data_IF_822794123617
#
_entry.id   IF_822794123617
#
_cell.length_a   1.000
_cell.length_b   1.000
_cell.length_c   1.000
_cell.angle_alpha   90.00
_cell.angle_beta   90.00
_cell.angle_gamma   90.00
#
_symmetry.space_group_name_H-M   'P 1'
#
loop_
_entity.id
_entity.type
_entity.pdbx_description
1 polymer ?
#
# COMPACT_ATOMS: atom_id res chain seq x y z
N UNK A 1 -23.88 13.23 -33.94
CA UNK A 1 -22.72 13.30 -34.03
C UNK A 1 -22.09 13.12 -32.79
N UNK A 2 -22.32 11.72 -32.46
CA UNK A 2 -22.31 11.01 -30.53
C UNK A 2 -20.85 10.48 -30.66
N UNK A 3 -20.52 11.75 -29.81
CA UNK A 3 -18.93 11.84 -29.45
C UNK A 3 -18.92 10.94 -28.28
N UNK A 4 -18.35 9.49 -29.22
CA UNK A 4 -18.07 8.41 -28.07
C UNK A 4 -16.76 8.85 -27.15
N UNK A 5 -17.37 9.09 -25.67
CA UNK A 5 -15.86 9.42 -25.04
C UNK A 5 -15.10 7.79 -24.69
N UNK A 6 -14.11 8.54 -25.00
CA UNK A 6 -12.64 7.24 -24.79
C UNK A 6 -13.53 6.63 -24.01
N UNK A 7 -14.13 5.32 -23.82
CA UNK A 7 -14.37 4.22 -22.55
C UNK A 7 -13.44 4.21 -21.47
N UNK A 8 -11.79 3.93 -22.21
CA UNK A 8 -11.00 3.51 -21.03
C UNK A 8 -10.36 5.25 -20.22
N UNK A 9 -10.28 6.36 -20.43
CA UNK A 9 -10.05 7.62 -20.03
C UNK A 9 -10.38 7.38 -19.22
N UNK A 10 -12.92 7.44 -19.12
CA UNK A 10 -13.45 7.70 -17.78
C UNK A 10 -13.76 6.48 -17.35
N UNK A 11 -12.97 5.07 -17.74
CA UNK A 11 -13.13 4.09 -16.37
C UNK A 11 -11.63 3.89 -15.41
N UNK A 12 -10.71 4.79 -16.34
CA UNK A 12 -9.89 5.16 -14.84
C UNK A 12 -9.92 6.24 -14.19
N UNK A 13 -10.45 7.39 -14.44
CA UNK A 13 -10.95 8.37 -13.45
C UNK A 13 -11.77 7.74 -12.57
N UNK A 14 -13.17 7.00 -12.76
CA UNK A 14 -14.08 6.13 -12.12
C UNK A 14 -13.53 5.70 -11.19
N UNK A 15 -12.19 4.20 -11.72
CA UNK A 15 -11.58 4.18 -10.75
C UNK A 15 -10.70 4.20 -9.34
N UNK A 16 -10.16 5.37 -9.64
CA UNK A 16 -9.40 6.27 -8.65
C UNK A 16 -10.26 6.62 -7.82
N UNK A 17 -11.36 7.55 -7.97
CA UNK A 17 -12.41 7.80 -6.77
C UNK A 17 -13.02 6.48 -6.49
N UNK A 18 -13.27 5.15 -7.38
CA UNK A 18 -13.94 4.34 -6.68
C UNK A 18 -13.26 3.70 -5.38
N UNK A 19 -11.58 3.57 -5.22
CA UNK A 19 -10.91 2.85 -4.57
C UNK A 19 -11.14 4.12 -3.36
N UNK A 20 -10.84 5.20 -3.67
CA UNK A 20 -10.81 6.59 -2.48
C UNK A 20 -12.01 6.04 -1.71
N UNK A 21 -13.27 5.84 -2.18
CA UNK A 21 -14.49 6.23 -1.59
C UNK A 21 -14.70 4.72 -1.05
N UNK A 22 -14.79 4.16 -1.66
CA UNK A 22 -14.54 2.23 -0.88
C UNK A 22 -13.68 2.42 0.40
N UNK A 23 -12.33 2.60 0.40
CA UNK A 23 -11.35 2.67 1.61
C UNK A 23 -11.63 3.84 2.34
N UNK A 24 -12.58 4.10 2.20
CA UNK A 24 -12.88 5.48 3.53
C UNK A 24 -14.07 5.21 4.05
N UNK A 25 -14.97 4.58 3.15
CA UNK A 25 -16.30 4.23 3.51
C UNK A 25 -16.25 2.66 4.72
N UNK A 26 -15.70 2.43 4.28
CA UNK A 26 -14.98 0.46 5.16
C UNK A 26 -14.66 1.45 6.32
N UNK A 27 -13.69 2.25 6.46
CA UNK A 27 -12.79 2.36 7.44
C UNK A 27 -13.75 4.05 8.46
N UNK A 28 -15.11 4.10 8.27
CA UNK A 28 -15.53 5.18 8.49
C UNK A 28 -16.08 4.80 10.24
N UNK A 29 -15.39 5.81 10.79
CA UNK A 29 -15.45 6.04 12.60
C UNK A 29 -13.99 5.48 13.02
N UNK A 30 -13.36 4.53 11.93
CA UNK A 30 -11.88 4.76 12.66
C UNK A 30 -10.67 5.83 12.47
N UNK A 31 -10.10 6.13 13.34
CA UNK A 31 -9.03 7.02 13.26
C UNK A 31 -7.99 6.61 12.30
N UNK A 32 -7.49 7.56 11.78
CA UNK A 32 -6.62 6.92 10.22
C UNK A 32 -5.61 8.41 10.21
N UNK A 33 -4.30 7.36 9.64
CA UNK A 33 -3.57 8.50 9.15
C UNK A 33 -3.48 8.35 7.78
N UNK A 34 -3.46 8.87 6.69
CA UNK A 34 -3.65 10.50 6.56
C UNK A 34 -4.92 10.45 6.71
N UNK A 35 -5.36 11.93 6.50
CA UNK A 35 -7.00 11.56 6.73
C UNK A 35 -7.81 11.21 5.47
N UNK A 36 -6.49 11.87 4.42
CA UNK A 36 -7.10 11.22 3.46
C UNK A 36 -6.31 10.47 2.59
N UNK A 37 -6.93 8.93 1.99
CA UNK A 37 -5.90 8.09 1.48
C UNK A 37 -5.28 8.45 0.68
N UNK A 38 -4.05 7.91 0.84
CA UNK A 38 -2.93 7.90 -0.54
C UNK A 38 -3.33 7.03 -1.32
N UNK A 39 -3.36 7.68 -2.57
CA UNK A 39 -3.75 7.15 -3.77
C UNK A 39 -2.71 7.50 -4.58
N UNK A 40 -2.63 6.09 -5.64
CA UNK A 40 -1.65 6.67 -6.67
C UNK A 40 -1.74 5.13 -8.14
N UNK A 41 -1.45 5.92 -8.85
CA UNK A 41 -1.94 5.15 -10.10
C UNK A 41 -0.62 5.49 -10.82
N UNK A 42 -0.18 4.25 -11.47
CA UNK A 42 1.06 4.08 -12.71
C UNK A 42 1.05 2.86 -13.59
N UNK A 43 1.83 3.34 -14.86
CA UNK A 43 1.13 2.29 -16.15
C UNK A 43 3.14 2.21 -16.19
N UNK A 44 3.68 1.05 -16.90
CA UNK A 44 4.45 1.04 -17.89
C UNK A 44 4.08 0.10 -18.56
N UNK A 45 4.97 -0.89 -19.56
CA UNK A 45 4.70 -1.08 -21.18
C UNK A 45 3.99 -2.25 -21.02
N UNK A 46 3.87 -3.06 -19.81
CA UNK A 46 2.92 -4.43 -19.35
C UNK A 46 2.10 -4.40 -18.28
N UNK A 47 2.59 -2.98 -17.91
CA UNK A 47 1.71 -3.64 -16.22
C UNK A 47 0.84 -1.97 -16.05
N UNK A 48 0.02 -2.28 -15.28
CA UNK A 48 -0.38 -0.98 -14.34
C UNK A 48 -0.69 -1.24 -12.77
N UNK A 49 -0.73 -0.21 -12.06
CA UNK A 49 -0.85 -0.65 -10.91
C UNK A 49 -2.05 0.86 -10.37
N UNK A 50 -3.01 0.55 -9.44
CA UNK A 50 -3.67 1.76 -9.23
C UNK A 50 -4.28 1.12 -7.12
N UNK A 51 -3.52 1.95 -6.50
CA UNK A 51 -4.13 1.99 -5.16
C UNK A 51 -4.68 2.37 -4.37
N UNK A 52 -4.92 2.64 -2.36
CA UNK A 52 -5.74 3.44 -2.42
C UNK A 52 -5.14 2.97 -0.61
N UNK A 53 -4.56 3.58 0.45
CA UNK A 53 -3.77 3.19 1.33
C UNK A 53 -4.29 4.20 2.81
N UNK A 54 -4.51 4.01 3.48
CA UNK A 54 -4.46 4.47 4.95
C UNK A 54 -3.73 3.61 6.36
N UNK A 55 -3.37 3.76 6.96
CA UNK A 55 -3.17 3.37 8.56
C UNK A 55 -3.90 3.16 9.48
N UNK A 56 -4.68 2.37 10.07
CA UNK A 56 -5.50 2.65 11.17
C UNK A 56 -4.70 2.89 12.58
N UNK A 57 -4.91 3.93 13.37
CA UNK A 57 -4.31 4.14 14.54
C UNK A 57 -4.83 3.61 15.84
N UNK A 58 -6.34 3.26 15.89
CA UNK A 58 -6.79 2.88 17.23
C UNK A 58 -7.33 1.21 16.98
N UNK A 59 -6.37 0.36 16.49
CA UNK A 59 -6.27 -0.76 16.35
C UNK A 59 -7.50 -1.55 16.06
N UNK A 60 -8.49 -1.06 15.54
CA UNK A 60 -9.51 -1.20 14.65
C UNK A 60 -9.39 -2.43 13.04
N UNK A 61 -9.97 -2.57 12.78
CA UNK A 61 -10.41 -3.84 11.95
C UNK A 61 -9.44 -3.16 10.38
N UNK A 62 -8.71 -3.51 9.61
CA UNK A 62 -8.16 -2.77 8.91
C UNK A 62 -8.47 -4.10 7.53
N UNK A 63 -8.65 -3.35 6.22
CA UNK A 63 -9.33 -3.62 4.92
C UNK A 63 -8.22 -4.22 4.82
N UNK A 64 -7.84 -5.20 3.58
CA UNK A 64 -6.97 -5.63 3.02
C UNK A 64 -7.30 -6.22 1.62
N UNK A 65 -7.86 -5.61 0.55
CA UNK A 65 -8.21 -6.28 -0.72
C UNK A 65 -7.01 -5.54 -1.61
N UNK A 66 -6.60 -6.95 -2.62
CA UNK A 66 -6.22 -6.95 -4.07
C UNK A 66 -6.66 -7.47 -4.89
N UNK A 67 -6.74 -7.36 -6.44
CA UNK A 67 -6.89 -7.61 -7.62
C UNK A 67 -6.25 -7.85 -8.90
N UNK A 68 -5.90 -8.34 -9.72
CA UNK A 68 -5.52 -9.14 -10.76
C UNK A 68 -6.31 -8.65 -11.80
N UNK A 69 -6.42 -7.96 -12.62
CA UNK A 69 -6.98 -7.68 -13.96
C UNK A 69 -8.57 -7.65 -13.44
N UNK A 70 -8.90 -7.07 -12.72
CA UNK A 70 -10.33 -7.42 -11.66
C UNK A 70 -10.98 -8.50 -11.38
N UNK A 71 -10.02 -9.56 -11.11
CA UNK A 71 -10.46 -10.50 -10.19
C UNK A 71 -9.89 -10.36 -8.98
N UNK A 72 -10.16 -10.75 -7.78
CA UNK A 72 -10.04 -10.77 -6.48
C UNK A 72 -9.16 -11.70 -6.23
N UNK A 73 -8.06 -11.32 -5.62
CA UNK A 73 -6.94 -12.72 -5.09
C UNK A 73 -6.96 -12.51 -3.63
N UNK A 74 -7.85 -13.48 -3.21
CA UNK A 74 -7.87 -13.39 -1.77
C UNK A 74 -7.09 -14.03 -1.08
N UNK A 75 -5.52 -14.38 -1.46
CA UNK A 75 -4.52 -14.84 -0.88
C UNK A 75 -3.40 -13.59 -1.06
N UNK A 76 -3.77 -12.74 -1.61
CA UNK A 76 -2.65 -11.97 -2.29
C UNK A 76 -1.94 -12.44 -3.19
N UNK A 77 -0.53 -11.81 -2.71
CA UNK A 77 0.90 -12.41 -3.83
C UNK A 77 1.66 -11.59 -3.67
N UNK A 78 2.59 -11.52 -5.16
CA UNK A 78 3.91 -10.80 -5.40
C UNK A 78 3.56 -9.12 -5.52
N UNK A 79 2.83 -8.74 -5.89
CA UNK A 79 1.63 -7.75 -6.42
C UNK A 79 1.33 -6.91 -4.61
N UNK A 80 0.92 -8.15 -3.69
CA UNK A 80 0.87 -7.22 -2.54
C UNK A 80 2.07 -7.20 -1.87
N UNK A 81 3.05 -7.95 -1.77
CA UNK A 81 4.20 -8.09 -1.54
C UNK A 81 5.41 -6.93 -1.79
N UNK A 82 4.97 -5.98 -2.95
CA UNK A 82 5.70 -5.26 -3.86
C UNK A 82 5.27 -3.78 -3.04
N UNK A 83 3.82 -3.99 -3.29
CA UNK A 83 3.12 -2.80 -2.29
C UNK A 83 3.98 -2.48 -0.99
N UNK A 84 3.98 -3.39 -0.16
CA UNK A 84 4.28 -3.51 0.95
C UNK A 84 6.07 -3.28 1.28
N UNK A 85 7.00 -4.05 0.56
CA UNK A 85 8.55 -3.82 0.24
C UNK A 85 8.49 -2.28 0.17
N UNK A 86 7.72 -1.41 -0.86
CA UNK A 86 8.51 -0.33 -1.15
C UNK A 86 8.09 0.71 -0.36
N UNK A 87 6.46 0.74 0.11
CA UNK A 87 6.03 1.52 1.42
C UNK A 87 7.20 0.98 2.23
N UNK A 88 7.36 0.18 3.01
CA UNK A 88 8.03 -0.28 4.06
C UNK A 88 10.02 0.53 3.64
N UNK A 89 10.38 0.36 2.36
CA UNK A 89 11.45 1.09 2.49
C UNK A 89 11.57 2.60 2.25
N UNK A 90 10.73 2.95 1.53
CA UNK A 90 10.38 4.68 1.63
C UNK A 90 10.16 5.57 2.98
N UNK A 91 9.57 4.75 4.05
CA UNK A 91 9.51 5.06 5.27
C UNK A 91 10.48 4.86 5.85
N UNK A 92 11.65 4.04 5.92
CA UNK A 92 12.24 3.53 7.00
C UNK A 92 13.51 4.30 6.21
N UNK A 93 13.55 4.71 4.79
CA UNK A 93 14.43 5.94 4.52
C UNK A 93 14.12 7.36 4.92
N UNK A 94 12.67 7.60 4.87
CA UNK A 94 12.58 8.90 5.63
C UNK A 94 12.46 9.24 7.15
N UNK A 95 12.45 8.07 7.86
CA UNK A 95 13.21 8.20 8.99
C UNK A 95 14.49 8.11 9.19
N UNK A 96 15.76 7.35 8.65
CA UNK A 96 16.80 7.09 9.10
C UNK A 96 17.08 8.88 8.28
N UNK A 97 17.19 9.31 7.35
CA UNK A 97 17.05 10.83 6.61
C UNK A 97 16.90 12.15 7.56
N UNK A 98 15.75 11.68 8.35
CA UNK A 98 15.17 12.75 9.68
C UNK A 98 15.42 12.49 11.12
N UNK A 99 16.61 11.48 10.85
CA UNK A 99 16.79 10.69 12.15
C UNK A 99 15.88 10.57 13.40
N UNK A 100 14.70 9.83 12.66
CA UNK A 100 13.86 9.66 13.84
C UNK A 100 14.11 8.15 14.55
N UNK A 101 14.54 7.61 14.27
CA UNK A 101 14.68 6.15 14.96
C UNK A 101 15.33 6.17 16.19
N UNK A 102 14.98 5.40 17.49
CA UNK A 102 15.93 5.48 18.14
C UNK A 102 16.34 4.45 18.35
N UNK A 103 17.72 4.88 19.00
CA UNK A 103 19.10 4.33 19.30
C UNK A 103 18.33 2.27 19.34
N UNK A 104 18.73 1.50 18.93
CA UNK A 104 18.70 0.31 18.91
C UNK A 104 17.24 0.08 18.40
N UNK A 105 16.52 0.90 17.74
CA UNK A 105 15.15 0.45 16.71
C UNK A 105 15.63 0.21 15.12
N UNK A 106 15.34 -1.08 15.34
CA UNK A 106 15.10 -1.26 13.46
C UNK A 106 13.43 -1.56 13.00
N UNK A 107 13.21 -0.77 11.99
CA UNK A 107 12.29 -1.15 11.60
C UNK A 107 12.07 -2.18 10.71
N UNK A 108 11.00 -3.00 10.77
CA UNK A 108 11.19 -4.34 9.70
C UNK A 108 9.10 -4.24 9.02
N UNK A 109 8.94 -4.47 8.01
CA UNK A 109 8.17 -4.23 7.16
C UNK A 109 6.61 -4.19 7.23
N UNK A 110 6.72 -5.29 8.89
CA UNK A 110 5.28 -5.46 9.47
C UNK A 110 5.05 -4.34 10.49
N UNK A 111 6.19 -3.64 11.11
CA UNK A 111 5.89 -2.94 11.89
C UNK A 111 4.63 -2.10 11.31
N UNK A 112 4.86 -1.31 9.85
CA UNK A 112 4.27 -0.40 8.76
C UNK A 112 2.89 -1.14 8.73
N UNK A 113 3.16 -2.25 8.32
CA UNK A 113 2.06 -3.08 7.76
C UNK A 113 0.76 -3.20 8.14
N UNK A 114 1.57 -4.12 9.32
CA UNK A 114 0.07 -4.53 10.17
C UNK A 114 -1.16 -3.59 10.60
N UNK A 115 -1.02 -2.55 10.38
CA UNK A 115 -1.85 -1.73 10.53
C UNK A 115 -2.61 -0.81 9.39
N UNK A 116 -1.73 -1.14 8.16
CA UNK A 116 -1.78 -0.49 6.76
C UNK A 116 -3.93 -1.53 6.12
N UNK A 117 -4.83 -0.48 5.58
CA UNK A 117 -5.69 -0.79 5.33
C UNK A 117 -5.19 -0.21 3.87
N UNK A 118 -5.75 -1.28 3.07
CA UNK A 118 -5.59 -1.22 1.27
C UNK A 118 -6.15 -1.77 0.42
N UNK A 119 -6.27 -0.83 -0.78
CA UNK A 119 -7.37 -1.88 -1.88
C UNK A 119 -6.41 -1.05 -3.11
N UNK A 120 -5.37 -2.51 -3.69
CA UNK A 120 -4.94 -2.80 -5.03
C UNK A 120 -5.20 -3.54 -6.17
N UNK A 121 -5.07 -2.97 -6.95
CA UNK A 121 -5.62 -2.87 -8.54
C UNK A 121 -3.86 -3.43 -8.94
N UNK A 122 -3.97 -4.64 -10.11
CA UNK A 122 -2.95 -4.67 -10.78
C UNK A 122 -3.70 -4.98 -12.10
N UNK A 123 -2.87 -4.40 -13.50
CA UNK A 123 -3.77 -4.84 -14.67
C UNK A 123 -1.83 -5.53 -15.10
N UNK A 124 -2.04 -6.70 -15.48
CA UNK A 124 -0.96 -7.43 -15.88
C UNK A 124 -1.00 -7.96 -17.59
N UNK A 125 -0.40 -8.42 -18.28
CA UNK A 125 -0.83 -9.04 -19.67
C UNK A 125 -0.87 -10.37 -19.45
N UNK A 126 0.45 -10.87 -18.60
CA UNK A 126 0.80 -12.33 -18.61
C UNK A 126 0.64 -12.33 -17.03
N UNK A 127 -0.26 -12.63 -16.28
CA UNK A 127 -0.04 -13.05 -14.86
C UNK A 127 0.27 -14.28 -14.65
N UNK A 128 1.03 -14.66 -13.68
CA UNK A 128 0.66 -16.28 -13.08
C UNK A 128 0.55 -16.05 -11.77
N UNK A 129 0.01 -17.50 -11.81
CA UNK A 129 -0.35 -18.09 -10.32
C UNK A 129 0.10 -18.99 -9.27
N UNK A 130 -0.13 -19.23 -8.38
CA UNK A 130 -0.06 -20.23 -7.65
C UNK A 130 -1.15 -21.12 -7.40
N UNK A 131 -0.91 -22.05 -7.97
CA UNK A 131 -2.02 -23.08 -8.15
C UNK A 131 -2.56 -22.94 -9.63
N UNK A 132 -4.06 -23.51 -9.28
CA UNK A 132 -4.77 -23.45 -10.29
C UNK A 132 -6.51 -22.37 -10.39
N UNK A 133 -5.96 -22.03 -8.67
CA UNK A 133 -6.92 -20.73 -8.59
C UNK A 133 -6.06 -19.74 -8.51
N UNK A 134 -7.11 -18.73 -9.05
CA UNK A 134 -6.32 -17.30 -9.21
C UNK A 134 -6.59 -16.26 -8.10
N UNK A 135 -6.05 -17.21 -7.19
CA UNK A 135 -6.09 -16.61 -5.61
C UNK A 135 -4.72 -15.46 -5.24
N UNK A 136 -3.92 -16.09 -5.44
CA UNK A 136 -2.73 -15.68 -5.17
C UNK A 136 -1.41 -15.43 -6.30
N UNK A 137 -1.27 -14.07 -6.29
CA UNK A 137 -0.53 -14.07 -7.58
C UNK A 137 1.07 -14.76 -7.58
N UNK A 138 1.47 -14.80 -8.25
CA UNK A 138 3.06 -15.12 -8.55
C UNK A 138 4.13 -14.44 -9.16
N UNK A 139 3.94 -13.87 -9.70
CA UNK A 139 4.80 -13.13 -10.80
C UNK A 139 5.73 -12.27 -10.79
N UNK A 140 6.90 -12.85 -10.48
CA UNK A 140 8.06 -11.82 -9.98
C UNK A 140 7.88 -10.51 -10.31
N UNK A 141 7.95 -9.93 -12.07
CA UNK A 141 8.04 -8.86 -12.64
C UNK A 141 6.71 -8.10 -11.88
N UNK A 142 5.58 -8.34 -11.49
CA UNK A 142 4.48 -7.47 -10.94
C UNK A 142 5.25 -6.72 -9.54
N UNK A 143 5.83 -7.83 -8.06
CA UNK A 143 6.65 -7.18 -7.23
C UNK A 143 7.48 -6.19 -7.74
N UNK A 144 8.30 -6.18 -8.36
CA UNK A 144 9.74 -5.24 -8.77
C UNK A 144 8.91 -4.09 -9.42
N UNK A 145 8.43 -4.04 -10.26
CA UNK A 145 7.23 -3.15 -10.81
C UNK A 145 6.37 -2.17 -9.69
N UNK A 146 5.54 -2.80 -8.85
CA UNK A 146 4.90 -2.05 -8.05
C UNK A 146 5.63 -1.62 -7.07
N UNK A 147 6.57 -2.50 -6.39
CA UNK A 147 8.04 -2.19 -5.48
C UNK A 147 8.49 -0.73 -5.48
N UNK A 148 8.87 -0.82 -7.15
CA UNK A 148 9.65 0.54 -7.47
C UNK A 148 9.15 1.57 -7.69
N UNK A 149 7.49 1.14 -7.92
CA UNK A 149 6.54 2.66 -8.00
C UNK A 149 5.95 2.70 -6.90
N UNK A 150 5.76 2.17 -5.84
CA UNK A 150 5.32 2.62 -4.38
C UNK A 150 6.43 3.07 -3.59
N UNK A 151 7.68 2.18 -3.37
CA UNK A 151 9.00 3.06 -3.07
C UNK A 151 9.04 4.48 -3.48
N UNK A 152 9.05 4.87 -4.87
CA UNK A 152 9.28 6.40 -5.81
C UNK A 152 8.45 7.19 -5.25
N UNK A 153 6.91 6.96 -5.19
CA UNK A 153 5.59 7.77 -4.91
C UNK A 153 5.04 8.18 -3.79
N UNK A 154 5.70 6.73 -2.85
CA UNK A 154 5.19 6.98 -1.15
C UNK A 154 6.56 8.44 -0.84
N UNK A 155 7.71 7.70 -1.04
CA UNK A 155 9.03 8.75 -0.81
C UNK A 155 8.70 10.21 -0.93
N UNK A 156 8.48 10.72 -2.15
CA UNK A 156 7.76 11.66 -2.58
C UNK A 156 6.60 12.28 -2.18
N UNK A 157 5.57 11.74 -1.31
CA UNK A 157 4.51 11.86 -0.74
C UNK A 157 4.84 12.43 0.54
N UNK A 158 6.11 11.21 1.67
CA UNK A 158 6.11 11.98 2.26
C UNK A 158 6.96 13.04 2.65
N UNK A 159 7.69 13.78 1.67
CA UNK A 159 8.28 14.42 1.70
C UNK A 159 7.38 15.75 1.70
N UNK A 160 6.13 15.86 0.70
CA UNK A 160 5.30 16.91 0.31
C UNK A 160 4.49 16.69 2.04
N UNK A 161 4.25 15.42 2.87
CA UNK A 161 3.38 15.71 3.65
C UNK A 161 4.08 15.17 4.90
N UNK A 162 5.11 16.09 5.33
CA UNK A 162 6.04 15.27 6.70
C UNK A 162 5.73 15.51 7.88
N UNK A 163 4.27 15.80 7.98
CA UNK A 163 3.33 15.74 9.15
C UNK A 163 2.96 14.33 9.19
N UNK A 164 2.03 14.02 8.16
CA UNK A 164 1.43 12.33 8.18
C UNK A 164 2.72 11.30 8.44
N UNK A 165 4.14 12.11 7.12
CA UNK A 165 5.31 11.09 7.35
C UNK A 165 5.45 10.74 8.68
N UNK A 166 5.70 12.02 9.99
CA UNK A 166 6.27 11.88 10.94
C UNK A 166 5.44 10.63 12.13
N UNK A 167 4.15 11.10 12.16
CA UNK A 167 2.64 10.24 12.24
C UNK A 167 3.03 8.60 11.94
N UNK A 168 3.26 8.62 11.06
CA UNK A 168 3.57 6.90 10.50
C UNK A 168 4.96 6.83 10.98
N UNK A 169 6.16 7.64 10.84
CA UNK A 169 7.37 6.53 11.93
C UNK A 169 6.91 6.57 13.01
N UNK A 170 6.45 7.19 13.70
CA UNK A 170 5.52 7.15 15.26
C UNK A 170 4.94 5.60 15.71
N UNK A 171 3.84 5.49 14.65
CA UNK A 171 3.35 4.45 14.35
C UNK A 171 4.08 3.38 14.17
N UNK A 172 4.95 3.67 13.36
CA UNK A 172 5.79 1.89 13.19
C UNK A 172 6.68 2.19 14.33
N UNK A 173 7.45 2.91 14.38
CA UNK A 173 8.66 2.86 15.73
C UNK A 173 7.87 2.57 16.76
N UNK A 174 6.47 2.75 17.50
CA UNK A 174 5.90 2.28 18.41
C UNK A 174 5.92 0.74 18.46
N UNK A 175 5.48 0.34 17.50
CA UNK A 175 5.24 -1.22 16.98
C UNK A 175 6.48 -2.31 16.84
N UNK A 176 7.65 -1.17 16.80
CA UNK A 176 8.95 -1.96 16.82
C UNK A 176 9.58 -2.10 18.26
N UNK A 177 9.08 -0.85 18.89
CA UNK A 177 9.54 -1.02 20.19
C UNK A 177 9.00 -2.03 21.42
N UNK A 178 7.49 -2.18 20.61
CA UNK A 178 6.54 -3.42 21.24
C UNK A 178 7.06 -4.89 21.40
N UNK A 179 7.27 -5.11 19.70
CA UNK A 179 8.09 -6.07 19.42
C UNK A 179 9.37 -6.45 20.33
N UNK A 180 10.29 -5.71 20.20
CA UNK A 180 11.35 -5.41 21.09
C UNK A 180 11.05 -5.93 22.30
N UNK A 181 9.91 -5.08 23.51
CA UNK A 181 9.87 -5.78 24.15
C UNK A 181 9.31 -7.06 24.70
N UNK A 182 8.08 -7.23 23.57
CA UNK A 182 7.91 -9.06 23.95
C UNK A 182 8.82 -10.23 23.71
N UNK A 183 10.14 -9.94 22.48
CA UNK A 183 11.26 -10.92 23.01
C UNK A 183 12.13 -10.56 23.79
N UNK A 184 12.04 -9.53 24.66
CA UNK A 184 12.52 -9.46 26.19
C UNK A 184 11.98 -10.42 26.83
N UNK A 185 10.99 -10.61 26.72
CA UNK A 185 10.49 -11.90 27.80
C UNK A 185 9.90 -13.05 27.40
N UNK A 186 10.98 -13.77 26.58
CA UNK A 186 10.67 -15.21 26.01
C UNK A 186 11.68 -15.69 26.55
#
# INVERSE_FOLDING_TARGET
>A
LTVEAEPERSASWYYEDGLRSYLENALEGAETVPAVAFLHSASGNQEAVDWAVKWVVDGGAVIAESYVNLIPTAQGGTHVNGLRSGLSEALKEFCEFRDLLPRGIKLTAEDLWDQCAYVLSAKLSEPQFAGQTKERLSSRQAAAFIGGVAKDAFSLWLNENPQDGERLAELAISNAQRRAQASRKV
#
